data_IF_342620899256
#
_entry.id   IF_342620899256
#
_cell.length_a   1.000
_cell.length_b   1.000
_cell.length_c   1.000
_cell.angle_alpha   90.00
_cell.angle_beta   90.00
_cell.angle_gamma   90.00
#
_symmetry.space_group_name_H-M   'P 1'
#
loop_
_entity.id
_entity.type
_entity.pdbx_description
1 polymer ?
#
# COMPACT_ATOMS: atom_id res chain seq x y z
N UNK A 1 16.75 -25.31 3.46
CA UNK A 1 15.75 -24.75 2.87
C UNK A 1 14.98 -24.87 4.29
N UNK A 2 15.05 -23.97 5.26
CA UNK A 2 14.22 -23.94 6.95
C UNK A 2 12.77 -23.82 5.93
N UNK A 3 11.79 -24.30 7.26
CA UNK A 3 10.81 -24.47 6.83
C UNK A 3 9.98 -22.67 6.90
N UNK A 4 10.52 -21.96 7.65
CA UNK A 4 9.84 -20.92 7.96
C UNK A 4 9.85 -20.01 6.77
N UNK A 5 11.15 -20.26 5.72
CA UNK A 5 11.98 -19.51 4.79
C UNK A 5 10.50 -20.25 3.28
N UNK A 6 10.03 -21.70 3.51
CA UNK A 6 9.01 -22.04 2.62
C UNK A 6 7.78 -21.14 2.76
N UNK A 7 7.63 -21.18 4.13
CA UNK A 7 5.91 -20.83 4.73
C UNK A 7 5.66 -19.09 4.47
N UNK A 8 7.00 -18.52 4.43
CA UNK A 8 7.19 -17.23 3.78
C UNK A 8 6.92 -16.62 2.36
N UNK A 9 7.41 -17.97 1.51
CA UNK A 9 7.23 -18.23 -0.26
C UNK A 9 6.20 -18.52 -0.91
N UNK A 10 5.90 -19.38 0.13
CA UNK A 10 4.13 -20.47 -0.80
C UNK A 10 3.18 -19.97 -0.16
N UNK A 11 1.95 -19.76 -0.44
CA UNK A 11 0.22 -19.30 0.57
C UNK A 11 0.12 -21.11 0.64
N UNK A 12 0.30 -21.80 -0.48
CA UNK A 12 0.03 -23.58 -0.09
C UNK A 12 0.61 -24.28 1.40
N UNK A 13 2.13 -24.01 1.18
CA UNK A 13 2.67 -24.46 2.10
C UNK A 13 2.11 -23.36 3.30
N UNK A 14 1.77 -22.22 3.55
CA UNK A 14 1.38 -21.60 4.84
C UNK A 14 0.18 -21.72 5.48
N UNK A 15 -0.94 -21.98 4.18
CA UNK A 15 -2.60 -22.55 4.66
C UNK A 15 -2.33 -24.48 4.94
N UNK A 16 -1.55 -25.05 4.45
CA UNK A 16 -1.11 -26.47 4.71
C UNK A 16 -0.62 -26.44 6.15
N UNK A 17 0.79 -25.37 6.32
CA UNK A 17 1.14 -25.41 8.00
C UNK A 17 -0.04 -25.57 9.70
N UNK A 18 -0.62 -24.12 8.66
CA UNK A 18 -1.91 -23.57 9.55
C UNK A 18 -3.30 -24.58 9.91
N UNK A 19 -3.33 -25.76 8.91
CA UNK A 19 -4.13 -26.49 9.12
C UNK A 19 -3.61 -27.55 9.83
N UNK A 20 -2.34 -27.73 9.59
CA UNK A 20 -2.11 -29.35 10.79
C UNK A 20 -1.83 -28.79 12.26
N UNK A 21 -1.41 -27.48 11.91
CA UNK A 21 -1.24 -26.52 13.81
C UNK A 21 -2.78 -27.11 14.56
N UNK A 22 -3.89 -26.12 13.09
CA UNK A 22 -5.26 -26.31 14.50
C UNK A 22 -5.62 -28.03 14.28
N UNK A 23 -5.42 -28.67 13.48
CA UNK A 23 -5.93 -30.32 13.90
C UNK A 23 -4.99 -30.69 15.09
N UNK A 24 -4.30 -30.19 14.80
CA UNK A 24 -2.95 -31.19 16.14
C UNK A 24 -3.21 -30.46 17.27
N UNK A 25 -3.62 -29.15 17.38
CA UNK A 25 -4.04 -28.22 18.49
C UNK A 25 -5.39 -28.71 19.22
N UNK A 26 -6.00 -29.15 18.34
CA UNK A 26 -7.21 -29.68 18.39
C UNK A 26 -7.26 -31.08 18.72
N UNK A 27 -6.35 -32.12 18.60
CA UNK A 27 -6.09 -33.42 18.80
C UNK A 27 -5.46 -33.48 19.92
N UNK A 28 -4.42 -32.93 20.32
CA UNK A 28 -3.29 -32.58 21.81
C UNK A 28 -3.75 -31.83 22.38
N UNK A 29 -4.25 -30.69 22.18
CA UNK A 29 -4.83 -29.40 23.68
C UNK A 29 -3.78 -28.84 23.70
N UNK A 30 -2.82 -28.64 22.96
CA UNK A 30 -1.69 -27.35 22.74
C UNK A 30 -1.80 -25.89 22.40
N UNK A 31 -1.61 -25.20 22.80
CA UNK A 31 -0.81 -24.09 22.08
C UNK A 31 -0.75 -23.67 20.50
N UNK A 32 -1.91 -23.37 19.71
CA UNK A 32 -1.23 -22.90 18.44
C UNK A 32 -0.66 -21.86 18.16
N UNK A 33 -0.55 -20.87 19.00
CA UNK A 33 0.29 -19.90 18.97
C UNK A 33 1.74 -19.95 18.95
N UNK A 34 1.92 -20.75 20.11
CA UNK A 34 3.25 -21.06 20.35
C UNK A 34 4.14 -22.19 19.48
N UNK A 35 2.99 -22.97 18.99
CA UNK A 35 3.40 -24.29 18.11
C UNK A 35 3.43 -23.15 16.91
N UNK A 36 2.89 -22.24 16.31
CA UNK A 36 3.52 -21.29 15.47
C UNK A 36 4.41 -21.01 15.50
N UNK A 37 5.29 -20.22 16.83
CA UNK A 37 6.26 -19.53 16.65
C UNK A 37 7.79 -20.26 16.66
N UNK A 38 7.62 -21.74 16.83
CA UNK A 38 8.82 -22.80 16.57
C UNK A 38 8.64 -23.11 14.74
N UNK A 39 7.51 -22.76 14.35
CA UNK A 39 7.81 -23.32 12.91
C UNK A 39 8.34 -21.58 11.88
N UNK A 40 7.71 -20.70 12.44
CA UNK A 40 8.18 -19.52 11.38
C UNK A 40 8.43 -18.23 12.61
N UNK A 41 8.90 -17.38 12.27
CA UNK A 41 9.60 -16.12 12.70
C UNK A 41 8.61 -15.65 12.63
N UNK A 42 7.79 -15.24 11.18
CA UNK A 42 6.68 -14.20 10.96
C UNK A 42 5.32 -14.92 11.71
N UNK A 43 4.20 -13.97 11.91
CA UNK A 43 2.88 -14.46 12.78
C UNK A 43 2.03 -14.34 11.72
N UNK A 44 1.13 -15.50 11.68
CA UNK A 44 -0.17 -15.55 10.34
C UNK A 44 -0.67 -14.09 10.54
N UNK A 45 -0.87 -13.17 10.58
CA UNK A 45 -1.42 -11.90 10.69
C UNK A 45 -0.46 -11.33 9.72
N UNK A 46 1.50 -11.47 9.48
CA UNK A 46 1.67 -10.80 9.09
C UNK A 46 2.18 -11.86 7.95
N UNK A 47 1.84 -12.72 7.56
CA UNK A 47 1.72 -13.78 6.54
C UNK A 47 0.67 -13.67 5.42
N UNK A 48 -0.07 -13.69 6.09
CA UNK A 48 -1.21 -12.99 5.66
C UNK A 48 -1.64 -11.97 5.30
N UNK A 49 -0.98 -11.20 5.43
CA UNK A 49 -0.87 -9.61 5.19
C UNK A 49 0.13 -9.19 3.85
N UNK A 50 1.27 -10.50 3.97
CA UNK A 50 1.88 -10.67 2.81
C UNK A 50 1.19 -11.03 1.55
N UNK A 51 0.42 -12.09 1.73
CA UNK A 51 0.05 -12.77 0.78
C UNK A 51 -1.45 -12.19 0.52
N UNK A 52 -1.57 -11.12 0.62
CA UNK A 52 -3.09 -10.59 0.22
C UNK A 52 -2.17 -9.44 -0.61
N UNK A 53 -0.78 -8.69 -0.22
CA UNK A 53 -0.06 -7.82 -1.34
C UNK A 53 0.61 -8.63 -2.08
N UNK A 54 0.95 -9.76 -2.46
CA UNK A 54 1.28 -10.78 -3.27
C UNK A 54 -0.16 -10.81 -4.63
N UNK A 55 -1.31 -11.29 -4.16
CA UNK A 55 -2.20 -11.68 -4.79
C UNK A 55 -2.31 -10.46 -5.63
N UNK A 56 -2.18 -9.11 -5.09
CA UNK A 56 -2.55 -7.64 -5.62
C UNK A 56 -1.95 -7.38 -6.35
N UNK A 57 -0.42 -7.63 -6.27
CA UNK A 57 0.83 -7.15 -7.51
C UNK A 57 1.16 -8.34 -8.55
N UNK A 58 0.71 -9.41 -8.09
CA UNK A 58 0.45 -10.37 -8.94
C UNK A 58 -0.45 -10.53 -9.71
N UNK A 59 -1.59 -9.73 -9.45
CA UNK A 59 -2.76 -9.99 -10.04
C UNK A 59 -2.69 -8.96 -11.60
N UNK A 60 -2.94 -10.10 -12.69
CA UNK A 60 -2.81 -9.74 -14.12
C UNK A 60 -3.83 -8.91 -14.61
N UNK A 61 -5.02 -8.45 -14.15
CA UNK A 61 -6.06 -7.77 -14.62
C UNK A 61 -5.96 -6.53 -13.25
N UNK A 62 -4.88 -6.27 -12.74
CA UNK A 62 -4.41 -5.14 -11.73
C UNK A 62 -4.11 -3.86 -13.25
N UNK A 63 -3.29 -4.41 -14.28
CA UNK A 63 -3.37 -3.55 -15.42
C UNK A 63 -4.26 -2.93 -15.90
N UNK A 64 -5.39 -3.25 -15.76
CA UNK A 64 -6.80 -2.83 -16.74
C UNK A 64 -7.56 -1.60 -15.75
N UNK A 65 -7.28 -0.50 -16.49
CA UNK A 65 -8.08 0.03 -15.33
C UNK A 65 -9.47 -0.05 -15.17
N UNK A 66 -9.93 0.22 -14.12
CA UNK A 66 -11.56 -0.39 -13.80
C UNK A 66 -11.97 0.50 -14.51
N UNK A 67 -13.84 0.44 -14.64
CA UNK A 67 -14.46 1.06 -15.56
C UNK A 67 -15.13 2.36 -14.50
N UNK A 68 -14.97 4.12 -15.51
CA UNK A 68 -15.41 5.10 -14.83
C UNK A 68 -17.01 5.17 -14.76
N UNK A 69 -17.59 5.41 -13.54
CA UNK A 69 -18.84 5.82 -13.24
C UNK A 69 -19.70 6.59 -13.91
N UNK A 70 -20.67 7.06 -14.20
CA UNK A 70 -21.21 8.76 -14.75
C UNK A 70 -21.05 9.34 -14.09
N UNK A 71 -20.84 9.57 -13.06
CA UNK A 71 -19.87 10.54 -11.72
C UNK A 71 -19.10 11.19 -12.08
N UNK A 72 -18.32 9.74 -12.66
CA UNK A 72 -17.06 10.74 -12.84
C UNK A 72 -15.99 11.38 -13.78
N UNK A 73 -17.20 10.56 -15.28
CA UNK A 73 -17.44 11.68 -16.21
C UNK A 73 -17.81 12.78 -15.82
N UNK A 74 -19.00 13.06 -15.46
CA UNK A 74 -19.17 14.60 -15.18
C UNK A 74 -18.35 15.30 -14.54
N UNK A 75 -17.72 14.99 -13.44
CA UNK A 75 -16.67 15.53 -12.29
C UNK A 75 -15.57 15.55 -13.24
N UNK A 76 -15.29 14.97 -14.69
CA UNK A 76 -13.19 15.40 -15.08
C UNK A 76 -13.99 16.68 -15.97
N UNK A 77 -15.35 17.04 -16.61
CA UNK A 77 -15.58 17.60 -17.41
C UNK A 77 -16.32 19.16 -16.68
N UNK A 78 -16.71 19.25 -15.27
CA UNK A 78 -17.49 19.96 -14.70
C UNK A 78 -16.54 20.29 -13.20
N UNK A 79 -15.53 19.73 -13.31
CA UNK A 79 -14.52 20.50 -12.19
C UNK A 79 -13.49 21.30 -13.04
N UNK A 80 -13.21 20.93 -14.31
CA UNK A 80 -12.39 21.71 -15.05
C UNK A 80 -13.03 23.04 -15.35
N UNK A 81 -14.56 23.17 -16.01
CA UNK A 81 -15.29 24.03 -15.67
C UNK A 81 -15.71 25.14 -14.45
N UNK A 82 -15.46 24.86 -13.22
CA UNK A 82 -16.04 25.00 -12.03
C UNK A 82 -14.55 25.85 -11.34
N UNK A 83 -13.29 24.94 -12.28
CA UNK A 83 -12.29 25.72 -11.11
C UNK A 83 -11.58 26.77 -12.43
N UNK A 84 -11.91 27.22 -13.79
CA UNK A 84 -11.97 28.09 -14.27
C UNK A 84 -12.47 29.32 -13.87
N UNK A 85 -13.71 29.21 -13.13
CA UNK A 85 -14.54 29.97 -12.41
C UNK A 85 -13.72 30.36 -11.51
N UNK A 86 -13.61 30.06 -10.42
CA UNK A 86 -12.80 29.88 -8.91
C UNK A 86 -11.90 29.39 -8.78
N UNK A 87 -10.56 29.50 -9.61
CA UNK A 87 -8.95 29.95 -9.34
C UNK A 87 -8.64 29.64 -8.11
N UNK A 88 -9.09 29.92 -7.16
CA UNK A 88 -8.46 30.08 -6.25
C UNK A 88 -9.02 28.65 -5.20
N UNK A 89 -10.23 28.81 -5.17
CA UNK A 89 -10.91 27.77 -4.92
C UNK A 89 -9.91 26.26 -4.59
N UNK A 90 -10.30 25.89 -3.07
CA UNK A 90 -9.26 24.66 -3.22
C UNK A 90 -10.10 23.29 -3.92
N UNK A 91 -9.48 22.03 -3.78
CA UNK A 91 -10.05 20.99 -4.18
C UNK A 91 -11.44 20.69 -3.44
N UNK A 92 -11.10 20.65 -2.28
CA UNK A 92 -12.66 20.65 -1.24
C UNK A 92 -13.69 21.00 -1.80
N UNK A 93 -13.32 22.44 -1.94
CA UNK A 93 -14.88 23.25 -2.29
C UNK A 93 -14.94 23.09 -3.82
N UNK A 94 -14.20 23.29 -4.87
CA UNK A 94 -14.64 22.18 -5.90
C UNK A 94 -15.01 21.07 -6.28
N UNK A 95 -15.37 20.44 -5.21
CA UNK A 95 -15.77 18.93 -5.11
C UNK A 95 -16.73 19.28 -4.32
N UNK A 96 -17.25 20.08 -3.71
CA UNK A 96 -18.68 20.20 -2.99
C UNK A 96 -19.57 20.93 -4.28
N UNK A 97 -18.93 21.91 -4.51
CA UNK A 97 -19.63 22.66 -5.82
C UNK A 97 -20.08 21.04 -6.87
N UNK A 98 -19.41 20.27 -7.22
CA UNK A 98 -19.42 19.74 -8.25
C UNK A 98 -20.78 18.56 -7.57
N UNK A 99 -20.63 17.97 -6.61
CA UNK A 99 -21.92 17.28 -6.01
C UNK A 99 -22.94 18.26 -6.21
N UNK A 100 -22.84 19.49 -5.52
CA UNK A 100 -24.37 20.22 -6.27
C UNK A 100 -24.88 20.19 -7.51
N UNK A 101 -23.85 20.02 -8.27
CA UNK A 101 -24.10 20.67 -9.57
C UNK A 101 -24.68 19.26 -10.29
N UNK A 102 -24.31 17.96 -10.23
CA UNK A 102 -24.69 16.74 -10.34
C UNK A 102 -26.49 16.47 -9.75
N UNK A 103 -26.59 16.96 -8.40
CA UNK A 103 -27.52 16.89 -7.99
C UNK A 103 -28.98 17.63 -8.77
N UNK A 104 -28.68 19.03 -9.18
CA UNK A 104 -29.23 19.86 -10.02
C UNK A 104 -29.18 19.09 -11.51
N UNK A 105 -28.83 17.89 -11.83
CA UNK A 105 -28.76 17.62 -13.48
C UNK A 105 -29.73 17.10 -14.06
N UNK A 106 -30.61 17.72 -14.90
CA UNK A 106 -31.53 17.02 -15.74
C UNK A 106 -31.35 15.78 -15.87
N UNK A 107 -32.55 14.78 -15.82
CA UNK A 107 -32.70 13.65 -16.37
C UNK A 107 -32.34 13.36 -17.75
N UNK A 108 -32.28 13.97 -18.51
CA UNK A 108 -31.75 13.70 -20.04
C UNK A 108 -29.85 14.00 -20.00
N UNK A 109 -29.97 14.90 -18.95
CA UNK A 109 -28.11 15.06 -18.90
C UNK A 109 -27.38 13.60 -18.25
N UNK A 110 -27.70 13.41 -17.12
CA UNK A 110 -27.57 12.15 -16.54
C UNK A 110 -27.81 10.63 -17.54
N UNK A 111 -28.59 11.00 -18.13
CA UNK A 111 -28.98 9.56 -18.86
C UNK A 111 -27.74 9.71 -20.22
N UNK A 112 -27.35 10.89 -20.40
CA UNK A 112 -26.31 11.04 -21.47
C UNK A 112 -25.10 10.30 -20.80
N UNK A 113 -24.83 10.45 -19.49
CA UNK A 113 -23.93 10.36 -18.56
C UNK A 113 -23.65 8.64 -18.22
N UNK A 114 -24.66 8.07 -18.41
CA UNK A 114 -25.15 6.94 -17.76
C UNK A 114 -24.81 5.91 -18.78
N UNK A 115 -25.24 6.79 -20.37
CA UNK A 115 -24.33 5.75 -21.86
C UNK A 115 -23.21 5.84 -21.97
N UNK A 116 -22.60 6.78 -21.19
CA UNK A 116 -20.44 7.21 -21.07
C UNK A 116 -20.46 6.22 -19.86
N UNK A 117 -20.99 5.97 -18.97
CA UNK A 117 -20.87 4.79 -18.17
C UNK A 117 -20.80 3.17 -18.91
N UNK A 118 -22.00 3.06 -19.46
CA UNK A 118 -22.32 1.99 -19.92
C UNK A 118 -21.44 1.29 -21.49
N UNK A 119 -21.40 2.67 -21.86
CA UNK A 119 -19.80 2.14 -22.94
C UNK A 119 -18.54 1.57 -22.56
N UNK A 120 -18.10 2.19 -21.35
CA UNK A 120 -16.44 2.43 -20.44
C UNK A 120 -16.63 0.70 -20.05
N UNK A 121 -18.25 0.63 -19.23
CA UNK A 121 -18.02 -0.79 -18.79
C UNK A 121 -17.97 -2.12 -19.82
N UNK A 122 -18.74 -1.64 -21.11
CA UNK A 122 -18.06 -2.48 -22.06
C UNK A 122 -16.98 -2.84 -22.59
N UNK A 123 -16.13 -1.56 -22.38
CA UNK A 123 -14.71 -1.37 -22.82
C UNK A 123 -14.32 -2.57 -21.58
N UNK A 124 -14.51 -1.90 -20.65
CA UNK A 124 -13.88 -2.72 -19.49
C UNK A 124 -13.75 -4.42 -19.86
N UNK A 125 -15.40 -4.80 -19.71
CA UNK A 125 -15.37 -6.32 -19.86
C UNK A 125 -14.84 -6.77 -21.27
N UNK A 126 -14.56 -6.32 -22.44
CA UNK A 126 -14.02 -6.46 -22.95
C UNK A 126 -11.86 -6.43 -23.17
N UNK A 127 -11.60 -5.62 -22.81
CA UNK A 127 -9.99 -5.91 -21.91
C UNK A 127 -9.53 -6.44 -21.29
N UNK A 128 -10.91 -6.54 -19.80
CA UNK A 128 -10.81 -8.22 -19.17
C UNK A 128 -10.82 -9.35 -20.08
N UNK A 129 -11.75 -9.77 -20.85
CA UNK A 129 -11.76 -11.02 -21.52
C UNK A 129 -10.43 -11.03 -22.39
N UNK A 130 -10.13 -10.14 -23.18
CA UNK A 130 -9.07 -10.37 -23.79
C UNK A 130 -7.36 -10.55 -22.66
N UNK A 131 -7.40 -9.67 -21.85
CA UNK A 131 -6.29 -10.29 -20.78
C UNK A 131 -5.98 -11.98 -20.38
N UNK A 132 -7.35 -12.11 -19.95
CA UNK A 132 -8.00 -13.52 -19.65
C UNK A 132 -7.28 -14.78 -20.27
N UNK A 133 -8.20 -14.46 -21.45
CA UNK A 133 -7.74 -15.39 -23.05
C UNK A 133 -6.11 -15.03 -23.06
N UNK A 134 -5.63 -14.68 -23.17
CA UNK A 134 -4.06 -14.17 -23.05
C UNK A 134 -3.30 -14.82 -22.03
N UNK A 135 -3.77 -14.71 -21.10
CA UNK A 135 -3.36 -15.57 -20.08
C UNK A 135 -3.46 -17.19 -19.99
N UNK A 136 -4.07 -17.71 -20.39
CA UNK A 136 -4.88 -19.11 -20.85
C UNK A 136 -4.07 -19.49 -21.82
N UNK A 137 -3.54 -18.86 -22.69
CA UNK A 137 -3.12 -19.04 -24.14
C UNK A 137 -1.21 -19.36 -23.43
N UNK A 138 -1.20 -18.36 -22.61
CA UNK A 138 0.42 -18.22 -22.64
C UNK A 138 0.74 -19.74 -21.49
N UNK A 139 -0.02 -20.02 -20.73
CA UNK A 139 -0.03 -20.88 -19.66
C UNK A 139 -0.09 -22.21 -20.50
N UNK A 140 -1.23 -22.39 -22.11
CA UNK A 140 -0.82 -23.47 -22.30
C UNK A 140 -0.04 -23.50 -23.45
N UNK A 141 0.39 -22.90 -23.59
CA UNK A 141 2.14 -22.76 -24.39
C UNK A 141 3.44 -23.05 -23.45
N UNK A 142 2.97 -22.52 -22.45
CA UNK A 142 4.34 -23.42 -21.33
C UNK A 142 4.33 -24.68 -21.15
N UNK A 143 3.00 -25.35 -21.25
CA UNK A 143 2.91 -26.76 -20.93
C UNK A 143 3.22 -27.75 -22.29
N UNK A 144 3.15 -26.92 -23.44
CA UNK A 144 3.72 -27.65 -24.54
C UNK A 144 5.34 -27.79 -24.43
N UNK A 145 6.43 -27.04 -23.90
CA UNK A 145 7.91 -26.88 -23.87
C UNK A 145 8.14 -27.89 -23.28
N UNK A 146 7.70 -27.92 -22.21
CA UNK A 146 8.22 -29.25 -21.18
C UNK A 146 8.73 -30.54 -21.90
N UNK A 147 8.38 -31.15 -22.87
CA UNK A 147 8.58 -32.43 -23.24
C UNK A 147 9.67 -31.95 -24.50
N UNK A 148 10.73 -30.84 -24.46
CA UNK A 148 12.06 -32.12 -25.24
C UNK A 148 13.34 -30.94 -24.53
N UNK A 149 14.25 -31.86 -24.05
CA UNK A 149 15.94 -31.16 -23.63
C UNK A 149 16.91 -31.27 -24.75
N UNK A 150 17.19 -30.47 -25.06
CA UNK A 150 18.73 -29.82 -24.55
C UNK A 150 19.05 -28.50 -24.93
N UNK A 151 20.37 -28.09 -24.34
CA UNK A 151 21.20 -26.73 -24.28
C UNK A 151 22.00 -26.20 -25.25
N UNK A 152 22.64 -25.54 -25.08
CA UNK A 152 22.72 -23.86 -24.74
C UNK A 152 23.05 -22.98 -26.19
N UNK A 153 23.18 -21.62 -26.02
CA UNK A 153 23.96 -21.00 -26.07
C UNK A 153 23.29 -19.73 -26.29
N UNK A 154 24.07 -18.55 -25.31
CA UNK A 154 24.49 -17.25 -25.38
C UNK A 154 24.13 -16.35 -26.37
N UNK A 155 23.13 -14.95 -26.10
CA UNK A 155 23.46 -13.91 -26.37
C UNK A 155 22.90 -12.83 -25.74
N UNK A 156 23.62 -11.83 -25.18
CA UNK A 156 23.23 -10.11 -24.67
C UNK A 156 22.78 -9.24 -25.50
N UNK A 157 21.73 -8.50 -25.17
CA UNK A 157 21.90 -7.04 -25.42
C UNK A 157 20.85 -6.48 -24.33
N UNK A 158 21.63 -5.23 -24.13
CA UNK A 158 20.90 -4.07 -22.66
C UNK A 158 19.97 -3.55 -24.21
N UNK A 159 18.82 -2.97 -22.85
CA UNK A 159 18.08 -1.25 -22.65
C UNK A 159 17.77 -0.98 -21.68
N UNK A 160 18.48 0.50 -21.66
CA UNK A 160 17.81 1.57 -20.77
C UNK A 160 17.06 1.25 -19.75
N UNK A 161 17.52 1.67 -18.20
CA UNK A 161 17.06 1.96 -17.34
C UNK A 161 16.60 3.73 -17.03
N UNK A 162 15.34 4.32 -17.50
CA UNK A 162 14.76 6.15 -17.09
C UNK A 162 14.50 5.72 -16.22
N UNK A 163 15.23 6.81 -14.75
CA UNK A 163 14.39 6.90 -13.52
C UNK A 163 13.29 8.07 -13.74
N UNK A 164 12.37 8.04 -12.95
CA UNK A 164 11.25 9.03 -13.02
C UNK A 164 11.81 8.87 -10.97
N UNK A 165 11.73 9.46 -10.07
CA UNK A 165 11.60 9.92 -9.14
C UNK A 165 9.95 10.43 -8.82
N UNK A 166 8.95 9.47 -8.01
CA UNK A 166 7.96 9.80 -7.17
C UNK A 166 7.83 9.99 -6.42
N UNK A 167 8.09 11.06 -5.40
CA UNK A 167 7.51 10.89 -3.49
C UNK A 167 6.41 10.90 -3.59
N UNK A 168 6.47 10.44 -2.57
CA UNK A 168 4.80 10.01 -2.10
C UNK A 168 5.23 9.98 -0.55
N UNK A 169 3.97 10.96 -0.06
CA UNK A 169 4.46 12.01 0.67
C UNK A 169 2.83 11.06 1.83
N UNK A 170 3.20 10.33 3.57
CA UNK A 170 2.54 9.72 4.15
C UNK A 170 2.28 10.03 5.16
N UNK A 171 0.80 9.55 5.02
CA UNK A 171 -0.63 10.13 5.93
C UNK A 171 -0.73 8.90 6.74
N UNK A 172 -0.43 8.83 8.07
CA UNK A 172 -0.49 7.54 9.08
C UNK A 172 -1.64 8.10 9.95
N UNK A 173 -3.01 7.62 9.92
CA UNK A 173 -4.07 7.28 10.81
C UNK A 173 -3.75 5.73 11.18
N UNK A 174 -3.95 5.39 13.09
CA UNK A 174 -3.79 4.75 13.85
C UNK A 174 -3.48 3.46 14.45
N UNK A 175 -3.19 3.97 15.75
CA UNK A 175 -2.96 2.94 16.64
C UNK A 175 -3.74 2.54 17.80
N UNK A 176 -4.00 1.01 17.83
CA UNK A 176 -4.38 0.56 19.39
C UNK A 176 -3.70 -0.99 19.50
N UNK A 177 -3.76 -1.95 20.14
CA UNK A 177 -2.45 -1.79 21.08
C UNK A 177 -1.87 -3.62 20.99
N UNK A 178 -0.67 -3.96 21.26
CA UNK A 178 -0.44 -5.09 21.90
C UNK A 178 0.47 -5.12 22.99
N UNK A 179 0.76 -5.24 24.31
CA UNK A 179 1.46 -5.33 25.12
C UNK A 179 2.62 -6.67 25.39
N UNK A 180 3.77 -6.32 25.45
CA UNK A 180 4.59 -6.83 26.74
C UNK A 180 6.67 -6.60 26.29
N UNK A 181 6.31 -6.02 28.18
CA UNK A 181 7.79 -6.00 28.38
C UNK A 181 8.97 -5.72 27.56
N UNK A 182 9.70 -4.67 26.57
CA UNK A 182 10.88 -4.81 26.82
C UNK A 182 10.79 -2.63 27.56
N UNK A 183 12.17 -2.26 27.35
CA UNK A 183 12.20 -1.04 28.29
C UNK A 183 11.51 0.42 27.67
N UNK A 184 10.59 0.81 28.38
CA UNK A 184 9.54 1.56 28.14
C UNK A 184 10.58 3.20 26.78
N UNK A 185 10.16 3.03 25.87
CA UNK A 185 10.06 4.19 25.02
C UNK A 185 9.50 5.24 25.21
N UNK A 186 9.77 6.58 25.58
CA UNK A 186 9.06 7.97 26.12
C UNK A 186 8.08 8.23 25.32
N UNK A 187 6.61 8.53 25.90
CA UNK A 187 5.58 8.81 25.34
C UNK A 187 5.90 9.21 23.40
N UNK A 188 5.53 9.05 22.48
CA UNK A 188 5.19 9.98 21.42
C UNK A 188 5.19 10.88 21.03
N UNK A 189 4.06 11.15 22.21
CA UNK A 189 3.17 12.89 22.01
C UNK A 189 4.66 13.72 22.73
N UNK A 190 5.31 13.38 23.55
CA UNK A 190 6.12 14.60 24.36
C UNK A 190 7.49 14.97 23.51
N UNK A 191 8.06 13.30 22.85
CA UNK A 191 9.32 13.90 21.75
C UNK A 191 8.53 14.61 20.77
N UNK A 192 7.77 14.67 19.96
CA UNK A 192 7.10 15.06 18.67
C UNK A 192 6.89 17.00 19.61
N UNK A 193 6.85 17.15 20.38
CA UNK A 193 6.21 18.51 21.18
C UNK A 193 7.86 19.27 21.27
N UNK A 194 8.64 18.50 22.08
CA UNK A 194 9.95 18.74 21.40
C UNK A 194 10.98 18.90 20.85
N UNK A 195 10.56 18.45 19.50
CA UNK A 195 11.04 18.51 18.58
C UNK A 195 10.42 19.85 17.57
N UNK A 196 9.06 19.86 17.84
CA UNK A 196 8.62 21.23 17.26
C UNK A 196 9.46 22.69 17.63
N UNK A 197 9.82 22.60 19.13
CA UNK A 197 10.09 23.79 19.46
C UNK A 197 11.46 23.46 19.12
N UNK A 198 12.40 22.88 19.29
CA UNK A 198 13.76 22.59 19.79
C UNK A 198 14.60 22.33 17.94
N UNK A 199 13.54 21.91 16.84
CA UNK A 199 14.34 21.82 15.65
C UNK A 199 14.13 22.98 14.87
N UNK A 200 13.35 24.42 14.49
CA UNK A 200 13.73 25.35 14.48
C UNK A 200 14.80 26.05 14.60
N UNK A 201 15.39 25.79 16.13
CA UNK A 201 16.27 26.48 16.61
C UNK A 201 17.61 26.31 16.25
N UNK A 202 17.66 24.82 16.27
CA UNK A 202 18.91 23.74 15.52
C UNK A 202 19.02 24.74 14.18
N UNK A 203 18.02 24.34 13.45
CA UNK A 203 17.95 24.62 12.14
C UNK A 203 18.15 26.32 11.69
N UNK A 204 18.31 27.00 12.83
CA UNK A 204 18.71 28.59 12.68
C UNK A 204 20.25 28.84 13.05
N UNK A 205 20.68 28.01 14.03
CA UNK A 205 22.28 28.30 14.78
C UNK A 205 23.03 27.19 13.40
N UNK A 206 22.59 26.37 12.66
CA UNK A 206 23.23 25.46 11.93
C UNK A 206 22.48 25.16 10.64
N UNK A 207 22.52 26.23 9.52
CA UNK A 207 21.38 26.60 8.58
C UNK A 207 22.45 25.73 7.18
N UNK A 208 23.78 25.13 7.71
CA UNK A 208 24.01 24.45 6.53
C UNK A 208 23.95 23.33 6.56
N UNK A 209 23.88 22.70 8.55
CA UNK A 209 23.71 21.04 8.14
C UNK A 209 22.59 20.45 8.08
N UNK A 210 22.77 19.58 7.15
CA UNK A 210 21.77 18.20 7.06
C UNK A 210 20.68 17.91 7.48
N UNK A 211 18.67 18.05 7.03
CA UNK A 211 18.26 17.84 7.92
C UNK A 211 18.32 16.39 8.66
N UNK A 212 19.16 15.47 7.75
CA UNK A 212 19.44 14.07 8.83
C UNK A 212 20.46 14.84 10.32
N UNK A 213 21.00 15.42 10.21
CA UNK A 213 22.32 15.78 11.12
C UNK A 213 21.44 16.09 12.17
N UNK A 214 20.50 17.51 12.07
CA UNK A 214 19.43 18.08 12.69
C UNK A 214 18.44 17.04 13.73
N UNK A 215 18.19 15.82 12.92
CA UNK A 215 17.61 14.96 13.68
C UNK A 215 18.28 14.03 14.05
N UNK A 216 19.29 13.72 14.49
CA UNK A 216 20.35 12.69 14.95
C UNK A 216 20.62 13.97 16.41
N UNK A 217 20.87 15.19 15.94
CA UNK A 217 21.25 15.62 16.90
C UNK A 217 20.00 16.24 17.96
N UNK A 218 18.85 15.92 17.38
CA UNK A 218 17.74 16.22 18.36
C UNK A 218 17.35 14.78 19.26
N UNK A 219 17.40 13.94 18.74
CA UNK A 219 17.52 12.77 19.05
C UNK A 219 18.57 12.50 20.41
N UNK A 220 19.86 12.94 19.94
CA UNK A 220 20.67 13.03 21.26
C UNK A 220 20.33 13.33 22.29
N UNK A 221 19.93 14.93 22.39
CA UNK A 221 19.45 15.84 23.38
C UNK A 221 18.32 15.47 23.91
N UNK A 222 17.39 14.20 23.31
CA UNK A 222 16.03 13.68 24.09
C UNK A 222 16.75 12.75 24.90
N UNK A 223 17.62 11.74 24.60
CA UNK A 223 18.32 10.95 25.51
C UNK A 223 18.72 11.47 26.49
N UNK A 224 19.41 12.59 26.74
CA UNK A 224 20.35 13.17 27.23
C UNK A 224 19.30 13.57 28.40
N UNK A 225 17.89 14.37 28.06
CA UNK A 225 17.17 15.17 28.82
C UNK A 225 16.47 14.06 30.11
N UNK A 226 16.58 14.76 31.63
CA UNK A 226 16.31 14.20 32.46
C UNK A 226 14.60 13.63 32.79
N UNK A 227 13.78 12.69 33.37
CA UNK A 227 12.81 12.74 33.54
C UNK A 227 11.73 13.96 34.03
N UNK A 228 12.37 14.90 34.81
CA UNK A 228 11.78 16.00 35.03
C UNK A 228 11.69 16.95 34.04
N UNK A 229 12.91 17.00 33.16
CA UNK A 229 12.60 18.02 32.02
C UNK A 229 12.18 17.31 30.68
N UNK A 230 11.73 16.28 30.64
CA UNK A 230 10.98 15.36 29.84
C UNK A 230 9.39 15.83 30.25
N UNK A 231 9.25 16.14 31.21
CA UNK A 231 7.91 16.49 32.17
C UNK A 231 7.34 18.02 31.39
N UNK A 232 8.30 18.76 31.24
CA UNK A 232 7.95 20.36 30.40
C UNK A 232 7.56 19.89 29.15
N UNK A 233 7.82 18.83 28.44
CA UNK A 233 7.06 18.71 26.77
C UNK A 233 6.14 17.96 27.20
N UNK A 234 4.65 17.50 28.48
CA UNK A 234 3.56 17.13 28.13
C UNK A 234 2.58 17.54 27.71
#
# INVERSE_FOLDING_TARGET
>A
MTCSSLIRKSECAFTLAQKIISSLSEKYNFNSEEAWSVISTNTIVQLQKRFKKLKKANNPLSSIKKPRTSFSFFTKYQRVKIAEKNPKASFGELSKLVSVAWKGLSDKERKTYKNMENTDKKRYEKEKTEMLENIDNETSTIEQSSTEIESPEKTTLKKSSKSSKSSKTIKTNNTKPSTTSTPSTPSTGNYNVFQKKTRPLIKKEHPKLALKEINTKLGEMWRGLNATQKGIYV
#
